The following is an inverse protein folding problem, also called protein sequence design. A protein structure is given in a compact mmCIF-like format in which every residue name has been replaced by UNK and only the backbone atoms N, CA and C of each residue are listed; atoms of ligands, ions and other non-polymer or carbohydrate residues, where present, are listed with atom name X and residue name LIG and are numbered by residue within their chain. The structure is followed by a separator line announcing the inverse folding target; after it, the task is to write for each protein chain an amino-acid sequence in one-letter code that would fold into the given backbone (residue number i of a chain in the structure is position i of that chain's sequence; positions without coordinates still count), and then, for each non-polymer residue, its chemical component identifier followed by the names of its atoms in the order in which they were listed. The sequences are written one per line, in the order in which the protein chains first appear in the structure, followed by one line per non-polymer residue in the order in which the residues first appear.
data_IF_204246393371
#
_entry.id   IF_204246393371
#
_cell.length_a   1.000
_cell.length_b   1.000
_cell.length_c   1.000
_cell.angle_alpha   90.00
_cell.angle_beta   90.00
_cell.angle_gamma   90.00
#
_symmetry.space_group_name_H-M   'P 1'
#
loop_
_entity.id
_entity.type
_entity.pdbx_description
1 polymer ?
#
# COMPACT_ATOMS: atom_id res chain seq x y z
N UNK A 1 -15.58 6.30 24.15
CA UNK A 1 -15.89 5.71 22.62
C UNK A 1 -15.72 6.86 21.71
N UNK A 2 -14.50 6.45 20.77
CA UNK A 2 -14.10 7.23 19.71
C UNK A 2 -14.64 6.48 18.36
N UNK A 3 -15.26 6.85 17.69
CA UNK A 3 -16.18 6.38 16.80
C UNK A 3 -15.36 6.14 16.08
N UNK A 4 -16.05 4.90 15.12
CA UNK A 4 -16.46 4.11 14.34
C UNK A 4 -15.29 4.79 13.24
N UNK A 5 -14.90 3.66 11.90
CA UNK A 5 -14.14 4.30 11.29
C UNK A 5 -14.58 4.93 9.81
N UNK A 6 -15.94 5.06 10.29
CA UNK A 6 -16.94 6.16 9.33
C UNK A 6 -17.89 6.43 10.01
N UNK A 7 -17.81 7.54 10.67
CA UNK A 7 -19.48 8.09 11.25
C UNK A 7 -20.31 8.29 10.37
N UNK A 8 -21.42 7.17 10.42
CA UNK A 8 -22.42 6.58 9.37
C UNK A 8 -22.30 6.72 8.08
N UNK A 9 -21.18 5.89 7.46
CA UNK A 9 -20.45 5.29 6.06
C UNK A 9 -20.19 6.36 5.13
N UNK A 10 -20.48 7.36 5.21
CA UNK A 10 -19.74 8.93 4.56
C UNK A 10 -18.48 9.16 4.18
N UNK A 11 -17.70 9.36 3.47
CA UNK A 11 -16.23 9.27 3.44
C UNK A 11 -16.48 10.87 4.00
N UNK A 12 -15.65 10.63 5.12
CA UNK A 12 -14.92 12.53 5.46
C UNK A 12 -13.85 12.81 4.75
N UNK A 13 -14.65 13.35 3.61
CA UNK A 13 -13.76 14.10 2.40
C UNK A 13 -13.18 14.83 3.66
N UNK A 14 -13.02 15.49 4.35
CA UNK A 14 -12.40 16.44 5.08
C UNK A 14 -11.02 16.08 5.81
N UNK A 15 -11.00 14.53 5.80
CA UNK A 15 -9.68 13.89 6.37
C UNK A 15 -9.49 14.02 7.66
N UNK A 16 -10.02 14.72 8.65
CA UNK A 16 -10.08 15.20 9.95
C UNK A 16 -10.19 14.04 10.92
N UNK A 17 -10.76 13.00 11.22
CA UNK A 17 -10.70 11.70 11.85
C UNK A 17 -9.73 11.01 11.48
N UNK A 18 -9.16 10.25 12.33
CA UNK A 18 -8.00 9.14 12.25
C UNK A 18 -8.26 7.92 10.87
N UNK A 19 -9.61 7.39 11.28
CA UNK A 19 -10.41 6.52 10.62
C UNK A 19 -10.39 6.70 8.98
N UNK A 20 -11.02 8.46 8.06
CA UNK A 20 -10.81 8.33 7.62
C UNK A 20 -9.24 8.85 6.59
N UNK A 21 -8.81 8.84 7.38
CA UNK A 21 -7.11 8.61 6.66
C UNK A 21 -6.35 8.26 6.18
N UNK A 22 -6.72 6.61 5.63
CA UNK A 22 -6.51 5.12 5.06
C UNK A 22 -4.50 5.93 4.90
N UNK A 23 -4.67 7.05 4.48
CA UNK A 23 -2.50 6.60 4.54
C UNK A 23 -2.31 6.85 5.37
N UNK A 24 -2.19 7.05 6.80
CA UNK A 24 -2.06 6.63 8.34
C UNK A 24 -1.88 5.37 8.38
N UNK A 25 -2.99 4.79 8.15
CA UNK A 25 -3.06 2.93 8.06
C UNK A 25 -2.33 2.49 7.32
N UNK A 26 -2.04 2.97 5.94
CA UNK A 26 -0.65 2.51 4.91
C UNK A 26 0.55 2.83 5.39
N UNK A 27 0.75 3.67 6.64
CA UNK A 27 1.91 4.35 6.99
C UNK A 27 2.27 3.12 8.18
N UNK A 28 0.96 2.93 8.82
CA UNK A 28 1.26 1.57 10.06
C UNK A 28 1.53 0.23 9.35
N UNK A 29 1.15 0.14 8.60
CA UNK A 29 1.20 -1.12 7.40
C UNK A 29 2.82 -1.14 7.29
N UNK A 30 2.54 -0.48 6.35
CA UNK A 30 4.13 0.04 5.33
C UNK A 30 5.19 -0.40 6.49
N UNK A 31 5.60 -0.06 7.70
CA UNK A 31 6.50 0.27 8.89
C UNK A 31 6.13 -1.30 9.37
N UNK A 32 5.16 -1.69 9.69
CA UNK A 32 5.30 -2.85 10.33
C UNK A 32 5.73 -4.37 9.14
N UNK A 33 5.43 -4.04 7.51
CA UNK A 33 5.68 -4.66 6.92
C UNK A 33 7.14 -4.75 6.12
N UNK A 34 7.47 -3.33 5.90
CA UNK A 34 8.81 -3.38 5.12
C UNK A 34 9.72 -2.36 6.41
N UNK A 35 9.58 -2.00 7.63
CA UNK A 35 10.37 -1.61 8.22
C UNK A 35 10.35 0.22 8.08
N UNK A 36 10.72 0.39 9.43
CA UNK A 36 10.95 2.01 9.34
C UNK A 36 11.79 3.01 8.06
N UNK A 37 12.22 2.61 7.80
CA UNK A 37 12.80 3.18 6.45
C UNK A 37 11.74 2.93 5.21
N UNK A 38 11.13 2.76 5.17
CA UNK A 38 10.60 1.86 3.70
C UNK A 38 9.04 3.47 3.85
N UNK A 39 9.47 4.39 4.91
CA UNK A 39 8.38 5.34 5.20
C UNK A 39 9.68 6.57 4.00
N UNK A 40 10.65 6.57 3.85
CA UNK A 40 11.68 7.96 3.55
C UNK A 40 12.58 7.06 2.27
N UNK A 41 12.24 5.83 2.27
CA UNK A 41 13.84 5.22 1.48
C UNK A 41 12.99 4.10 0.29
N UNK A 42 12.93 4.01 -0.63
CA UNK A 42 12.12 3.19 -1.51
C UNK A 42 13.23 1.77 -2.09
N UNK A 43 14.76 2.19 -1.50
CA UNK A 43 15.34 1.45 -1.84
C UNK A 43 15.79 -0.11 -1.57
N UNK A 44 15.88 -1.06 -2.93
CA UNK A 44 16.24 -2.42 -2.59
C UNK A 44 17.23 -2.66 -2.27
N UNK A 45 18.66 -2.37 -0.99
CA UNK A 45 19.15 -3.02 -0.60
C UNK A 45 19.04 -3.61 0.71
N UNK A 46 17.83 -3.06 1.24
CA UNK A 46 17.94 -3.75 3.22
C UNK A 46 17.48 -5.12 2.80
N UNK A 47 17.59 -5.93 4.07
CA UNK A 47 17.12 -7.30 4.70
C UNK A 47 15.85 -7.47 3.94
N UNK A 48 15.54 -8.57 3.41
CA UNK A 48 14.23 -9.12 3.03
C UNK A 48 13.05 -8.52 4.43
N UNK A 49 11.81 -8.03 3.68
CA UNK A 49 10.68 -7.21 4.24
C UNK A 49 10.23 -8.49 5.03
N UNK A 50 9.09 -8.18 5.96
CA UNK A 50 7.70 -9.12 5.91
C UNK A 50 7.25 -9.56 5.24
N UNK A 51 6.77 -8.93 4.12
CA UNK A 51 6.14 -9.03 3.24
C UNK A 51 6.61 -10.27 1.89
N UNK A 52 7.73 -9.94 1.92
CA UNK A 52 8.69 -11.06 1.43
C UNK A 52 8.86 -12.30 2.40
N UNK A 53 9.30 -12.12 3.68
CA UNK A 53 9.31 -13.76 4.33
C UNK A 53 7.87 -14.03 4.49
N UNK A 54 6.80 -13.53 4.44
CA UNK A 54 5.34 -14.07 5.03
C UNK A 54 4.69 -14.45 3.36
N UNK A 55 5.60 -13.86 2.14
CA UNK A 55 4.29 -13.96 1.23
C UNK A 55 3.19 -13.31 1.14
N UNK A 56 3.38 -11.88 1.82
CA UNK A 56 2.09 -10.91 1.72
C UNK A 56 2.07 -9.98 0.89
N UNK A 57 1.32 -10.43 -0.42
CA UNK A 57 0.79 -9.79 -1.48
C UNK A 57 -0.15 -8.41 -1.66
N UNK A 58 -0.95 -8.53 -0.37
CA UNK A 58 -1.83 -7.67 -0.51
C UNK A 58 -2.39 -7.58 1.02
N UNK A 59 -3.17 -5.96 1.73
CA UNK A 59 -3.80 -6.39 2.76
C UNK A 59 -5.17 -7.13 3.19
N UNK A 60 -5.62 -7.44 4.40
CA UNK A 60 -6.61 -7.93 4.56
C UNK A 60 -7.77 -7.07 5.67
N UNK A 61 -8.41 -7.50 5.73
CA UNK A 61 -9.50 -6.96 6.67
C UNK A 61 -8.64 -6.97 8.03
N UNK A 62 -8.09 -8.28 8.34
CA UNK A 62 -7.62 -8.31 9.97
C UNK A 62 -6.36 -7.37 9.99
N UNK A 63 -5.64 -7.21 9.09
CA UNK A 63 -4.38 -6.21 9.08
C UNK A 63 -4.87 -4.97 9.18
N UNK A 64 -5.99 -4.34 8.38
CA UNK A 64 -6.64 -2.89 8.25
C UNK A 64 -6.83 -2.62 9.75
N UNK A 65 -7.30 -3.36 10.37
CA UNK A 65 -8.53 -3.51 11.66
C UNK A 65 -7.54 -3.22 12.59
N UNK A 66 -5.67 -4.38 12.56
CA UNK A 66 -5.17 -3.90 13.82
C UNK A 66 -4.08 -2.98 13.34
N UNK A 67 -4.02 -2.42 11.92
CA UNK A 67 -3.56 -0.86 11.88
C UNK A 67 -4.19 0.15 12.43
N UNK A 68 -5.84 -0.20 12.92
CA UNK A 68 -6.49 0.90 13.33
C UNK A 68 -6.12 0.95 14.70
N UNK A 69 -6.21 -0.51 15.72
CA UNK A 69 -5.78 -0.43 16.91
C UNK A 69 -4.23 0.30 17.26
N UNK A 70 -3.22 -0.25 16.24
CA UNK A 70 -2.15 0.26 16.71
C UNK A 70 -1.99 2.02 16.39
N UNK A 71 -2.84 2.47 15.28
CA UNK A 71 -2.84 4.20 15.46
C UNK A 71 -4.01 4.20 16.73
N UNK A 72 -4.82 4.09 17.10
CA UNK A 72 -5.28 4.48 18.40
C UNK A 72 -4.61 4.38 20.08
N UNK A 73 -3.68 2.85 19.76
CA UNK A 73 -2.71 2.70 20.74
C UNK A 73 -1.34 3.90 20.79
N UNK A 74 -1.18 4.70 19.85
CA UNK A 74 0.12 5.38 19.84
C UNK A 74 -0.40 7.04 20.47
N UNK A 75 -2.10 6.80 20.62
CA UNK A 75 -2.42 8.19 20.91
C UNK A 75 -3.27 7.99 22.13
N UNK A 76 -3.14 7.13 22.74
CA UNK A 76 -3.66 6.70 23.91
C UNK A 76 -2.19 6.81 24.72
N UNK A 77 -2.97 6.92 26.67
CA UNK A 77 -1.60 6.87 27.29
C UNK A 77 -1.19 5.52 28.01
N UNK A 78 -1.54 4.34 26.88
CA UNK A 78 -1.38 3.17 27.69
C UNK A 78 0.36 2.86 26.99
N UNK A 79 1.23 2.10 27.30
CA UNK A 79 2.48 1.99 27.13
C UNK A 79 2.94 0.31 26.75
N UNK A 80 1.57 -0.32 26.76
CA UNK A 80 1.23 -1.63 26.73
C UNK A 80 0.18 -2.31 26.21
N UNK A 81 0.10 -3.19 25.55
CA UNK A 81 -1.25 -4.02 25.53
C UNK A 81 -1.35 -5.28 26.01
N UNK A 82 -1.90 -5.07 27.43
CA UNK A 82 -2.48 -5.74 28.19
C UNK A 82 -3.41 -7.64 27.82
N UNK A 83 -3.02 -8.22 28.08
CA UNK A 83 -3.80 -9.77 27.75
C UNK A 83 -5.22 -9.82 27.98
N UNK A 84 -5.61 -8.96 29.12
CA UNK A 84 -7.37 -8.67 28.54
C UNK A 84 -7.68 -7.73 27.85
N UNK A 85 -6.86 -7.29 27.00
CA UNK A 85 -7.17 -6.07 25.75
C UNK A 85 -7.19 -5.26 26.39
N UNK A 86 -7.84 -4.55 27.54
CA UNK A 86 -8.20 -3.25 28.31
C UNK A 86 -6.85 -2.38 28.39
N UNK A 87 -6.90 -1.34 27.82
CA UNK A 87 -5.63 -0.18 27.82
C UNK A 87 -5.95 -0.50 29.60
N UNK A 88 -4.60 -0.01 30.48
CA UNK A 88 -4.53 0.19 31.36
C UNK A 88 -4.89 1.41 32.11
N UNK A 89 -4.66 2.35 31.69
CA UNK A 89 -4.64 3.81 31.73
C UNK A 89 -5.61 4.50 31.07
N UNK A 90 -6.22 3.87 29.62
CA UNK A 90 -7.43 4.55 28.84
C UNK A 90 -8.49 3.87 29.60
N UNK A 91 -8.38 2.54 30.06
CA UNK A 91 -9.71 1.87 29.99
C UNK A 91 -10.15 1.30 28.09
N UNK A 92 -9.32 1.74 27.08
CA UNK A 92 -9.89 1.01 25.46
C UNK A 92 -9.84 0.11 26.00
N UNK A 93 -10.69 -0.71 25.14
CA UNK A 93 -11.19 -2.23 25.05
C UNK A 93 -10.81 -2.42 23.45
N UNK A 94 -8.94 -2.72 23.75
CA UNK A 94 -8.13 -2.87 22.18
C UNK A 94 -8.86 -4.01 21.28
N UNK A 95 -9.62 -5.40 22.41
CA UNK A 95 -9.97 -6.54 21.67
C UNK A 95 -11.23 -6.89 21.16
N UNK A 96 -11.68 -5.74 21.11
CA UNK A 96 -13.74 -5.33 21.26
C UNK A 96 -13.60 -4.33 19.90
N UNK A 97 -12.68 -3.33 19.91
CA UNK A 97 -12.72 -2.67 19.06
C UNK A 97 -11.73 -3.31 17.64
N UNK A 98 -10.72 -4.26 18.21
CA UNK A 98 -10.71 -5.33 16.47
C UNK A 98 -11.61 -5.71 16.24
N UNK A 99 -12.20 -6.76 16.85
CA UNK A 99 -13.27 -7.32 16.28
C UNK A 99 -14.60 -6.88 15.42
N UNK A 100 -14.87 -5.15 16.03
CA UNK A 100 -15.80 -4.92 15.59
C UNK A 100 -15.12 -4.17 14.21
N UNK A 101 -13.90 -3.74 14.09
CA UNK A 101 -13.46 -3.22 12.98
C UNK A 101 -13.47 -4.41 12.05
N UNK A 102 -12.77 -5.63 12.33
CA UNK A 102 -12.44 -6.83 11.60
C UNK A 102 -14.11 -7.15 10.84
N UNK A 103 -15.03 -6.92 12.02
CA UNK A 103 -16.38 -7.45 11.24
C UNK A 103 -17.17 -6.67 10.20
N UNK A 104 -16.80 -5.11 10.50
CA UNK A 104 -17.41 -3.82 9.81
C UNK A 104 -16.72 -4.17 8.10
N UNK A 105 -15.61 -4.28 8.48
CA UNK A 105 -14.30 -5.00 6.77
C UNK A 105 -15.39 -5.93 6.01
N UNK A 106 -15.11 -7.19 7.05
CA UNK A 106 -15.85 -8.27 6.17
C UNK A 106 -17.69 -8.25 5.48
N UNK A 107 -18.37 -7.28 6.49
CA UNK A 107 -19.38 -7.64 6.27
C UNK A 107 -19.49 -6.33 4.75
N UNK A 108 -18.79 -5.34 4.61
CA UNK A 108 -18.61 -4.07 3.67
C UNK A 108 -17.63 -4.57 2.52
N UNK A 109 -16.78 -5.59 2.88
CA UNK A 109 -15.76 -5.78 2.17
C UNK A 109 -15.88 -5.78 0.42
N UNK A 110 -16.98 -6.23 -0.24
CA UNK A 110 -17.53 -5.98 -1.41
C UNK A 110 -17.40 -4.61 -1.44
N UNK A 111 -18.09 -3.60 -1.18
CA UNK A 111 -18.74 -2.16 -1.46
C UNK A 111 -17.64 -1.40 -2.12
N UNK A 112 -18.08 -0.79 -3.18
CA UNK A 112 -17.10 0.35 -3.97
C UNK A 112 -15.77 0.82 -2.88
N UNK A 113 -16.90 2.21 -1.91
CA UNK A 113 -15.85 2.61 -1.08
C UNK A 113 -14.76 1.54 -0.35
N UNK A 114 -14.83 0.90 -0.03
CA UNK A 114 -13.69 -0.30 0.50
C UNK A 114 -12.96 -1.10 -0.03
N UNK A 115 -13.53 -1.08 -1.66
CA UNK A 115 -12.67 -1.41 -2.39
C UNK A 115 -11.20 -0.25 -2.71
N UNK A 116 -12.11 0.64 -2.85
CA UNK A 116 -10.82 1.85 -3.13
C UNK A 116 -10.03 1.99 -2.58
N UNK A 117 -10.19 1.91 -0.81
CA UNK A 117 -9.35 2.36 0.28
C UNK A 117 -8.55 1.16 0.32
N UNK A 118 -9.06 -0.25 0.10
CA UNK A 118 -7.90 -1.19 0.17
C UNK A 118 -7.22 -1.24 -1.02
N UNK A 119 -7.22 -0.57 -1.97
CA UNK A 119 -6.28 -0.91 -3.39
C UNK A 119 -5.34 0.76 -3.18
N UNK A 120 -5.91 1.85 -2.44
CA UNK A 120 -4.96 2.67 -2.03
C UNK A 120 -4.20 2.70 -1.34
N UNK A 121 -4.35 1.74 0.17
CA UNK A 121 -3.45 1.25 0.58
C UNK A 121 -3.08 -0.17 0.24
N UNK A 122 -2.90 -0.68 -0.33
CA UNK A 122 -2.29 -1.12 -1.43
C UNK A 122 -1.31 -1.10 -2.30
N UNK A 123 -1.73 0.11 -2.74
CA UNK A 123 -0.33 0.84 -3.56
C UNK A 123 0.58 1.56 -2.78
N UNK A 124 -0.14 1.75 -1.81
CA UNK A 124 0.70 2.86 -0.95
C UNK A 124 2.01 1.78 0.24
N UNK A 125 1.13 0.47 0.36
CA UNK A 125 2.29 -0.17 0.75
C UNK A 125 3.15 -1.43 0.35
N UNK A 126 2.39 -1.67 -0.68
CA UNK A 126 3.13 -2.75 -1.79
C UNK A 126 4.06 -1.94 -3.35
N UNK A 127 3.45 -0.67 -3.54
CA UNK A 127 4.54 -0.18 -4.56
C UNK A 127 5.99 0.14 -3.70
N UNK A 128 6.79 -0.53 -4.82
CA UNK A 128 8.13 0.23 -4.97
C UNK A 128 7.98 1.16 -5.52
N UNK A 129 9.22 2.25 -4.93
CA UNK A 129 9.20 3.69 -5.87
C UNK A 129 9.45 2.78 -7.27
N UNK A 130 8.97 3.28 -8.49
CA UNK A 130 9.64 3.92 -9.53
C UNK A 130 10.55 4.72 -8.95
N UNK A 131 11.75 4.73 -8.99
CA UNK A 131 13.16 6.12 -9.03
C UNK A 131 11.88 6.94 -9.81
N UNK A 132 11.58 7.99 -9.43
CA UNK A 132 12.16 9.38 -10.46
C UNK A 132 12.72 9.80 -10.73
N UNK A 133 13.74 8.59 -11.53
CA UNK A 133 15.07 9.55 -11.94
C UNK A 133 14.29 9.87 -13.47
N UNK A 134 13.51 10.95 -13.64
CA UNK A 134 13.80 11.59 -14.94
C UNK A 134 15.16 11.69 -15.09
N UNK A 135 15.83 10.81 -15.89
CA UNK A 135 17.78 11.25 -15.89
C UNK A 135 18.04 10.01 -16.66
N UNK A 136 17.83 10.28 -17.74
CA UNK A 136 18.08 9.30 -18.92
C UNK A 136 18.86 7.79 -18.20
N UNK A 137 18.40 6.20 -18.69
CA UNK A 137 18.86 5.59 -19.50
C UNK A 137 17.40 4.34 -19.74
N UNK A 138 17.02 4.39 -20.26
CA UNK A 138 16.00 3.80 -21.29
C UNK A 138 17.23 2.82 -21.82
N UNK A 139 17.54 1.52 -21.72
CA UNK A 139 17.16 0.59 -22.22
C UNK A 139 16.47 -0.44 -22.41
N UNK A 140 15.72 0.24 -22.97
CA UNK A 140 14.58 -0.81 -24.05
C UNK A 140 15.11 -1.66 -24.54
N UNK A 141 14.40 -2.69 -24.63
CA UNK A 141 15.48 -3.63 -26.02
C UNK A 141 14.86 -3.01 -27.44
N UNK A 142 15.78 -1.98 -28.02
CA UNK A 142 15.36 -1.33 -29.59
C UNK A 142 15.69 -2.38 -30.47
N UNK A 143 16.32 -4.04 -30.25
CA UNK A 143 16.62 -4.82 -30.92
C UNK A 143 15.54 -4.91 -32.63
N UNK A 144 14.31 -5.21 -32.42
CA UNK A 144 13.36 -4.87 -32.96
C UNK A 144 13.22 -3.50 -33.80
N UNK A 145 13.19 -2.94 -33.30
CA UNK A 145 13.22 -1.57 -34.55
C UNK A 145 14.31 -1.24 -34.92
N UNK A 146 15.70 -0.95 -34.64
CA UNK A 146 17.26 -1.36 -35.17
C UNK A 146 16.69 -2.38 -36.31
N UNK A 147 16.42 -3.97 -36.02
CA UNK A 147 15.98 -4.50 -37.19
C UNK A 147 15.24 -4.14 -38.46
N UNK A 148 14.18 -3.45 -37.94
CA UNK A 148 13.32 -2.99 -38.42
C UNK A 148 13.64 -1.83 -39.52
N UNK A 149 14.56 -1.19 -38.72
CA UNK A 149 15.24 -0.19 -39.97
C UNK A 149 16.37 -0.57 -40.91
N UNK A 150 17.05 -1.67 -40.05
CA UNK A 150 18.44 -1.82 -41.58
C UNK A 150 17.33 -2.77 -42.53
N UNK A 151 16.60 -3.72 -42.00
CA UNK A 151 15.72 -4.25 -43.11
C UNK A 151 15.02 -3.13 -44.03
N UNK A 152 14.46 -1.85 -43.79
CA UNK A 152 14.13 -0.99 -44.47
C UNK A 152 15.13 -0.27 -45.52
N UNK A 153 16.77 -0.40 -45.24
CA UNK A 153 17.69 0.55 -46.03
C UNK A 153 18.11 -1.04 -46.91
N UNK A 154 17.75 -1.67 -46.55
CA UNK A 154 18.19 -3.14 -47.47
C UNK A 154 17.28 -3.31 -48.86
N UNK A 155 16.64 -2.37 -48.91
CA UNK A 155 15.28 -2.34 -49.97
C UNK A 155 16.07 -1.66 -51.14
N UNK A 156 16.94 -0.75 -51.53
CA UNK A 156 17.13 0.01 -52.63
C UNK A 156 18.14 -0.14 -53.17
N UNK A 157 18.83 -1.77 -53.45
CA UNK A 157 19.66 -2.11 -54.49
C UNK A 157 19.19 -3.73 -55.56
N UNK A 158 18.36 -3.13 -56.28
CA UNK A 158 17.78 -4.12 -57.06
C UNK A 158 16.96 -3.48 -58.11
N UNK A 159 17.65 -2.68 -59.11
CA UNK A 159 16.78 -2.95 -60.51
C UNK A 159 17.72 -2.14 -61.28
N UNK A 160 18.39 -3.44 -61.75
CA UNK A 160 18.71 -3.72 -63.45
C UNK A 160 17.78 -3.02 -64.51
N UNK A 161 18.53 -2.31 -65.15
CA UNK A 161 18.10 -1.27 -66.71
C UNK A 161 18.99 -1.74 -67.69
N UNK A 162 18.60 -2.75 -68.34
CA UNK A 162 19.06 -2.84 -69.58
C UNK A 162 19.39 -1.67 -70.94
N UNK A 163 20.28 -1.35 -71.12
CA UNK A 163 20.15 -0.76 -72.97
C UNK A 163 21.06 -1.24 -73.47
#
# INVERSE_FOLDING_TARGET
FPPVLFLGMQEDLSLKTVFGNWELLAKVLKVALRGVTSLHQETSGGPKTNTCKWNFKQVTPGSIAWAAIIAIFLLSPDTEFQKSGLGKSSGINYKDLFYHYKKLLLTKWDSCCIHTIVQNINHKVFSSAKSSASGMAGQGDHSSEIIHAMNALDMDSDSESDV
#
